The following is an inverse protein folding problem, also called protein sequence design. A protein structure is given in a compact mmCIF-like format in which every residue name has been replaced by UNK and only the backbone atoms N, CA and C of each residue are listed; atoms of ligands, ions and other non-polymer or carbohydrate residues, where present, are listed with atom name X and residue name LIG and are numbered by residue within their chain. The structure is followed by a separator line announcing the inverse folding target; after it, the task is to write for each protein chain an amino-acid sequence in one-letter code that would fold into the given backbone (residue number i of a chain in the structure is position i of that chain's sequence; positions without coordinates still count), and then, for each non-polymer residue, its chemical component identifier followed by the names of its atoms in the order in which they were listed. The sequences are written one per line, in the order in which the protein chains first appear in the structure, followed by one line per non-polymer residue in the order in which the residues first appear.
data_IF_035992327745
#
_entry.id   IF_035992327745
#
_cell.length_a   1.000
_cell.length_b   1.000
_cell.length_c   1.000
_cell.angle_alpha   90.00
_cell.angle_beta   90.00
_cell.angle_gamma   90.00
#
_symmetry.space_group_name_H-M   'P 1'
#
loop_
_entity.id
_entity.type
_entity.pdbx_description
1 polymer ?
#
# COMPACT_ATOMS: atom_id res chain seq x y z
N UNK A 1 3.47 -39.96 -44.67
CA UNK A 1 3.48 -38.60 -44.21
C UNK A 1 1.86 -38.49 -43.13
N UNK A 2 2.65 -38.77 -41.81
CA UNK A 2 1.91 -37.83 -40.95
C UNK A 2 2.49 -37.33 -40.15
N UNK A 3 2.44 -35.98 -39.49
CA UNK A 3 3.40 -35.65 -38.99
C UNK A 3 2.77 -35.11 -37.26
N UNK A 4 3.33 -36.27 -35.92
CA UNK A 4 2.73 -35.56 -34.99
C UNK A 4 3.84 -34.84 -34.03
N UNK A 5 3.57 -33.41 -34.43
CA UNK A 5 4.24 -32.44 -33.73
C UNK A 5 4.01 -31.97 -32.33
N UNK A 6 3.94 -32.12 -31.61
CA UNK A 6 3.31 -31.90 -30.05
C UNK A 6 2.78 -30.64 -29.45
N UNK A 7 2.27 -30.71 -29.13
CA UNK A 7 1.14 -29.05 -28.58
C UNK A 7 1.99 -28.28 -27.90
N UNK A 8 1.97 -27.35 -28.59
CA UNK A 8 3.15 -26.07 -27.99
C UNK A 8 2.07 -25.34 -26.63
N UNK A 9 2.69 -25.49 -25.50
CA UNK A 9 1.71 -24.82 -24.60
C UNK A 9 2.06 -23.39 -24.95
N UNK A 10 0.49 -22.79 -25.45
CA UNK A 10 0.63 -21.42 -25.57
C UNK A 10 0.20 -20.21 -24.03
N UNK A 11 1.13 -19.53 -23.63
CA UNK A 11 1.33 -18.81 -22.17
C UNK A 11 0.33 -18.04 -22.44
N UNK A 12 -0.78 -18.29 -21.66
CA UNK A 12 -1.53 -17.46 -21.29
C UNK A 12 -1.42 -15.85 -20.73
N UNK A 13 -0.74 -14.92 -21.47
CA UNK A 13 -0.55 -13.77 -21.07
C UNK A 13 -1.60 -12.98 -20.52
N UNK A 14 -1.48 -12.90 -19.01
CA UNK A 14 -2.32 -11.82 -18.28
C UNK A 14 -2.25 -9.95 -19.22
N UNK A 15 -2.82 -10.46 -20.39
CA UNK A 15 -2.54 -8.40 -20.50
C UNK A 15 -3.80 -7.64 -19.67
N UNK A 16 -3.09 -7.64 -18.33
CA UNK A 16 -3.63 -5.50 -17.81
C UNK A 16 -2.65 -4.89 -18.74
N UNK A 17 -3.61 -3.77 -19.15
CA UNK A 17 -2.95 -2.80 -19.95
C UNK A 17 -2.01 -2.00 -19.04
N UNK A 18 -1.02 -1.95 -18.95
CA UNK A 18 -0.35 -1.06 -18.41
C UNK A 18 -0.43 0.78 -19.21
N UNK A 19 -1.14 0.95 -18.27
CA UNK A 19 -1.16 2.61 -18.59
C UNK A 19 0.25 3.36 -18.65
N UNK A 20 0.30 3.41 -19.84
CA UNK A 20 2.17 4.34 -20.12
C UNK A 20 1.76 5.84 -19.64
N UNK A 21 2.22 6.58 -18.59
CA UNK A 21 2.30 7.57 -18.48
C UNK A 21 3.58 8.13 -18.66
N UNK A 22 3.97 9.44 -19.25
CA UNK A 22 5.32 9.91 -19.39
C UNK A 22 5.26 11.22 -18.29
N UNK A 23 6.36 11.16 -17.49
CA UNK A 23 6.82 12.17 -16.62
C UNK A 23 7.79 12.70 -16.84
N UNK A 24 8.36 14.10 -17.04
CA UNK A 24 9.76 14.74 -17.18
C UNK A 24 9.87 14.85 -16.07
N UNK A 25 11.52 14.79 -15.26
CA UNK A 25 12.29 15.08 -14.23
C UNK A 25 13.18 15.93 -14.25
N UNK A 26 13.62 16.79 -13.44
CA UNK A 26 15.02 17.28 -14.01
C UNK A 26 16.38 16.35 -13.34
N UNK A 27 17.24 16.27 -14.25
CA UNK A 27 18.31 15.53 -14.22
C UNK A 27 18.97 14.63 -12.84
N UNK A 28 18.94 15.69 -11.53
CA UNK A 28 18.78 14.85 -9.98
C UNK A 28 17.92 14.19 -10.02
N UNK A 29 16.70 14.16 -10.30
CA UNK A 29 15.75 13.29 -10.07
C UNK A 29 15.20 12.13 -10.88
N UNK A 30 15.70 11.95 -12.04
CA UNK A 30 15.86 10.86 -12.69
C UNK A 30 16.90 9.77 -12.33
N UNK A 31 18.37 10.80 -12.25
CA UNK A 31 19.34 9.85 -11.38
C UNK A 31 19.29 8.91 -10.48
N UNK A 32 18.83 9.83 -9.41
CA UNK A 32 18.07 9.17 -8.13
C UNK A 32 17.03 8.43 -7.97
N UNK A 33 15.96 8.61 -9.24
CA UNK A 33 15.22 7.09 -9.31
C UNK A 33 15.94 6.44 -10.14
N UNK A 34 16.80 6.32 -11.24
CA UNK A 34 17.62 5.14 -11.42
C UNK A 34 18.82 4.69 -10.65
N UNK A 35 19.37 4.93 -9.34
CA UNK A 35 20.07 4.88 -8.62
C UNK A 35 18.78 3.70 -8.01
N UNK A 36 17.49 4.16 -7.42
CA UNK A 36 16.81 2.69 -6.65
C UNK A 36 16.42 1.57 -6.95
N UNK A 37 16.57 1.61 -8.36
CA UNK A 37 16.19 0.53 -9.73
C UNK A 37 17.87 -0.22 -9.35
N UNK A 38 18.60 0.36 -9.44
CA UNK A 38 20.25 -0.48 -9.54
C UNK A 38 20.10 -1.13 -7.93
N UNK A 39 19.49 -0.92 -7.18
CA UNK A 39 19.47 -1.70 -5.86
C UNK A 39 19.03 -2.92 -5.66
N UNK A 40 18.72 -3.63 -6.43
CA UNK A 40 18.14 -5.04 -6.82
C UNK A 40 16.46 -4.85 -6.33
N UNK A 41 15.96 -3.69 -5.50
CA UNK A 41 15.00 -4.23 -5.30
C UNK A 41 13.34 -3.75 -6.79
N UNK A 42 13.95 -2.61 -7.16
CA UNK A 42 13.43 -2.60 -8.44
C UNK A 42 13.66 -3.23 -9.64
N UNK A 43 13.01 -3.60 -10.97
CA UNK A 43 13.57 -4.01 -11.89
C UNK A 43 13.47 -3.05 -13.11
N UNK A 44 12.92 -1.22 -12.74
CA UNK A 44 13.21 -0.58 -13.74
C UNK A 44 12.81 1.22 -12.68
N UNK A 45 13.03 1.94 -12.75
CA UNK A 45 12.17 3.28 -12.77
C UNK A 45 11.15 3.72 -12.66
N UNK A 46 9.96 2.62 -13.70
CA UNK A 46 8.38 2.76 -13.26
C UNK A 46 8.03 2.23 -12.29
N UNK A 47 8.78 0.75 -12.03
CA UNK A 47 8.66 -0.31 -10.80
C UNK A 47 8.75 0.56 -9.80
N UNK A 48 9.79 1.70 -9.68
CA UNK A 48 9.73 2.22 -8.48
C UNK A 48 8.53 3.21 -8.16
N UNK A 49 8.43 4.26 -9.19
CA UNK A 49 7.62 5.05 -9.46
C UNK A 49 6.18 4.75 -9.01
N UNK A 50 5.93 3.33 -9.59
CA UNK A 50 4.48 2.90 -9.01
C UNK A 50 4.69 2.71 -7.51
N UNK A 51 5.74 1.58 -7.12
CA UNK A 51 5.79 1.73 -5.56
C UNK A 51 5.75 3.01 -4.66
N UNK A 52 6.08 3.92 -5.17
CA UNK A 52 5.85 5.09 -4.16
C UNK A 52 4.48 5.99 -4.59
N UNK A 53 3.76 6.15 -5.83
CA UNK A 53 2.50 5.99 -5.96
C UNK A 53 1.42 5.12 -5.18
N UNK A 54 1.36 3.83 -4.89
CA UNK A 54 0.97 2.91 -3.61
C UNK A 54 1.44 3.27 -2.51
N UNK A 55 2.19 3.91 -1.81
CA UNK A 55 2.95 4.15 -0.59
C UNK A 55 2.33 5.66 -0.37
N UNK A 56 1.98 6.35 -1.10
CA UNK A 56 1.86 7.76 -1.03
C UNK A 56 -0.16 7.56 -0.82
N UNK A 57 -0.76 6.99 -1.61
CA UNK A 57 -1.90 6.16 -1.24
C UNK A 57 -2.23 5.92 0.32
N UNK A 58 -1.58 4.75 0.58
CA UNK A 58 -1.48 3.89 1.60
C UNK A 58 -1.65 4.94 2.61
N UNK A 59 -0.79 6.16 2.70
CA UNK A 59 0.29 6.81 3.50
C UNK A 59 -1.56 8.03 3.84
N UNK A 60 -1.88 8.39 2.91
CA UNK A 60 -2.99 9.35 2.90
C UNK A 60 -4.31 8.24 3.43
N UNK A 61 -4.42 7.22 3.05
CA UNK A 61 -5.84 6.32 3.59
C UNK A 61 -5.68 6.03 5.17
N UNK A 62 -4.02 6.01 5.35
CA UNK A 62 -3.92 5.82 7.09
C UNK A 62 -4.15 7.25 7.84
N UNK A 63 -3.96 8.51 7.35
CA UNK A 63 -4.13 9.69 7.80
C UNK A 63 -5.59 10.00 7.54
N UNK A 64 -6.07 9.67 6.33
CA UNK A 64 -7.50 9.67 6.40
C UNK A 64 -8.69 8.93 7.63
N UNK A 65 -8.48 7.83 7.82
CA UNK A 65 -8.58 6.85 8.91
C UNK A 65 -8.29 7.79 10.26
N UNK A 66 -7.29 7.85 10.46
CA UNK A 66 -6.88 8.51 12.00
C UNK A 66 -7.62 9.43 12.15
N UNK A 67 -8.06 10.83 11.05
CA UNK A 67 -9.12 11.74 11.10
C UNK A 67 -10.24 11.49 11.42
N UNK A 68 -10.49 10.51 10.83
CA UNK A 68 -11.89 9.97 11.19
C UNK A 68 -12.20 9.21 13.01
N UNK A 69 -11.12 8.44 13.13
CA UNK A 69 -11.27 8.22 14.73
C UNK A 69 -11.17 9.63 15.68
N UNK A 70 -10.27 10.35 15.49
CA UNK A 70 -10.69 11.48 16.27
C UNK A 70 -11.43 12.37 16.25
N UNK A 71 -11.99 12.63 14.94
CA UNK A 71 -13.73 13.60 14.84
C UNK A 71 -14.64 12.59 15.39
N UNK A 72 -14.54 11.27 15.45
CA UNK A 72 -15.36 10.85 15.93
C UNK A 72 -15.15 10.82 17.66
N UNK A 73 -13.88 10.99 18.08
CA UNK A 73 -14.03 11.10 19.24
C UNK A 73 -14.04 12.29 19.86
N UNK A 74 -13.76 13.03 19.28
CA UNK A 74 -14.29 14.56 19.58
C UNK A 74 -16.10 14.64 19.50
N UNK A 75 -16.46 13.76 18.43
CA UNK A 75 -17.97 13.89 18.94
C UNK A 75 -18.81 12.88 19.76
N UNK A 76 -17.97 12.42 20.37
CA UNK A 76 -18.92 11.60 21.57
C UNK A 76 -18.35 12.42 23.01
N UNK A 77 -18.16 13.20 22.36
CA UNK A 77 -18.14 13.99 23.80
C UNK A 77 -16.73 13.73 25.38
N UNK A 78 -16.77 14.23 26.00
CA UNK A 78 -16.13 14.16 27.34
C UNK A 78 -16.32 13.06 28.25
N UNK A 79 -15.46 12.07 28.12
CA UNK A 79 -15.29 10.50 29.24
C UNK A 79 -15.57 11.49 30.31
N UNK A 80 -16.45 10.90 31.34
CA UNK A 80 -16.03 10.91 32.66
C UNK A 80 -15.57 10.09 33.82
N UNK A 81 -15.38 8.76 33.20
CA UNK A 81 -14.38 7.76 33.53
C UNK A 81 -13.55 8.03 33.51
N UNK A 82 -12.95 7.59 35.21
CA UNK A 82 -11.39 7.63 35.70
C UNK A 82 -10.35 6.78 35.00
N UNK A 83 -8.98 7.15 35.05
CA UNK A 83 -7.69 6.11 34.24
C UNK A 83 -8.25 4.43 34.83
N UNK A 84 -8.67 4.23 36.79
CA UNK A 84 -8.75 3.35 37.10
C UNK A 84 -9.67 2.36 37.16
N UNK A 85 -10.97 3.15 36.61
CA UNK A 85 -12.30 2.36 35.97
C UNK A 85 -12.02 1.86 34.78
N UNK A 86 -11.35 2.56 33.99
CA UNK A 86 -10.99 2.03 32.57
C UNK A 86 -10.21 0.82 32.84
N UNK A 87 -9.52 0.81 33.44
CA UNK A 87 -8.51 -0.41 33.42
C UNK A 87 -8.87 -1.36 33.86
N UNK A 88 -9.81 -1.01 35.39
CA UNK A 88 -10.52 -3.08 35.78
C UNK A 88 -11.68 -3.00 35.02
N UNK A 89 -12.51 -2.36 34.21
CA UNK A 89 -13.49 -2.28 33.06
C UNK A 89 -12.72 -3.25 32.18
N UNK A 90 -11.34 -2.88 31.43
CA UNK A 90 -10.68 -4.11 30.62
C UNK A 90 -10.27 -4.79 31.08
N UNK A 91 -9.47 -5.16 32.45
CA UNK A 91 -9.18 -6.22 32.85
C UNK A 91 -9.92 -7.47 32.83
N UNK A 92 -11.56 -6.71 33.71
CA UNK A 92 -12.76 -7.90 33.49
C UNK A 92 -13.31 -8.48 32.17
N UNK A 93 -13.15 -7.47 30.95
CA UNK A 93 -13.20 -8.00 29.60
C UNK A 93 -12.50 -9.00 29.23
N UNK A 94 -10.62 -8.61 29.21
CA UNK A 94 -10.02 -9.99 29.07
C UNK A 94 -9.89 -11.16 30.01
N UNK A 95 -10.17 -10.83 30.75
CA UNK A 95 -11.02 -12.07 32.11
C UNK A 95 -12.20 -13.21 31.57
N UNK A 96 -12.94 -12.70 31.04
CA UNK A 96 -14.18 -13.57 30.25
C UNK A 96 -13.90 -13.57 28.87
N UNK A 97 -12.28 -13.31 28.23
CA UNK A 97 -12.79 -14.18 26.44
C UNK A 97 -11.67 -15.32 26.79
#
# INVERSE_FOLDING_TARGET
MTNFAKIEYDSFKWRFPMATMNVSLPDPMKDWVEAQARTGRYSNASDYVRDLIRRDQTRNDKIAAMQGFVEAGLQSGVGIRSKDELFAEAMDRASKS
#
